data_IF_272565161622
#
_entry.id   IF_272565161622
#
_cell.length_a   1.000
_cell.length_b   1.000
_cell.length_c   1.000
_cell.angle_alpha   90.00
_cell.angle_beta   90.00
_cell.angle_gamma   90.00
#
_symmetry.space_group_name_H-M   'P 1'
#
loop_
_entity.id
_entity.type
_entity.pdbx_description
1 polymer ?
#
# COMPACT_ATOMS: atom_id res chain seq x y z
N UNK A 1 5.93 1.45 -9.35
CA UNK A 1 5.84 3.22 -9.30
C UNK A 1 6.30 3.74 -10.59
N UNK A 2 7.61 3.51 -10.76
CA UNK A 2 8.11 4.11 -12.31
C UNK A 2 7.25 3.53 -13.58
N UNK A 3 6.85 2.16 -13.58
CA UNK A 3 5.72 2.06 -14.69
C UNK A 3 4.43 2.65 -14.66
N UNK A 4 4.06 3.45 -13.69
CA UNK A 4 3.04 4.37 -13.59
C UNK A 4 2.97 5.78 -14.06
N UNK A 5 4.54 6.55 -13.49
CA UNK A 5 5.36 7.39 -14.45
C UNK A 5 5.26 7.18 -15.96
N UNK A 6 6.06 5.71 -16.24
CA UNK A 6 6.03 5.75 -17.66
C UNK A 6 4.39 6.38 -18.37
N UNK A 7 3.44 5.33 -17.80
CA UNK A 7 1.85 5.17 -18.59
C UNK A 7 1.73 6.83 -18.52
N UNK A 8 1.58 7.33 -17.23
CA UNK A 8 1.48 9.28 -17.13
C UNK A 8 2.55 10.32 -17.71
N UNK A 9 3.08 9.90 -18.62
CA UNK A 9 4.15 10.71 -19.35
C UNK A 9 3.69 10.61 -20.84
N UNK A 10 2.64 9.59 -21.29
CA UNK A 10 2.26 9.18 -22.61
C UNK A 10 0.73 10.37 -22.32
N UNK A 11 -0.12 10.86 -22.00
CA UNK A 11 -1.36 11.46 -21.89
C UNK A 11 -1.00 12.04 -20.28
N UNK A 12 -1.60 13.72 -20.74
CA UNK A 12 -2.02 14.75 -19.84
C UNK A 12 -1.57 14.52 -18.05
N UNK A 13 -0.70 14.94 -17.52
CA UNK A 13 -0.48 14.49 -16.11
C UNK A 13 -1.44 15.18 -15.14
N UNK A 14 -2.03 14.58 -14.35
CA UNK A 14 -2.79 15.46 -13.15
C UNK A 14 -1.31 16.24 -12.56
N UNK A 15 -2.19 16.88 -12.40
CA UNK A 15 -1.05 18.09 -11.54
C UNK A 15 -0.30 17.57 -10.41
N UNK A 16 -1.52 16.95 -9.23
CA UNK A 16 -0.46 16.54 -8.31
C UNK A 16 -0.86 15.11 -8.05
N UNK A 17 -0.64 14.12 -7.97
CA UNK A 17 0.16 12.84 -8.02
C UNK A 17 0.84 12.67 -6.63
N UNK A 18 0.35 11.90 -6.06
CA UNK A 18 0.85 11.52 -4.54
C UNK A 18 1.27 9.99 -4.92
N UNK A 19 2.35 10.02 -4.75
CA UNK A 19 3.00 8.52 -5.04
C UNK A 19 3.85 8.11 -3.62
N UNK A 20 3.36 7.61 -2.60
CA UNK A 20 3.94 6.94 -1.41
C UNK A 20 4.97 6.22 -1.77
N UNK A 21 5.90 6.08 -1.40
CA UNK A 21 7.03 4.93 -2.23
C UNK A 21 8.43 4.86 -0.90
N UNK A 22 8.11 4.95 0.44
CA UNK A 22 8.64 4.34 1.75
C UNK A 22 7.89 4.30 2.87
N UNK A 23 7.79 2.90 2.56
CA UNK A 23 7.26 2.42 3.69
C UNK A 23 5.90 2.35 4.69
N UNK A 24 4.60 2.77 4.20
CA UNK A 24 3.33 1.93 3.95
C UNK A 24 2.81 2.79 5.49
N UNK A 25 3.77 3.36 6.22
CA UNK A 25 3.50 3.66 7.55
C UNK A 25 4.81 4.14 8.19
N UNK A 26 4.82 4.55 9.67
CA UNK A 26 5.62 4.76 10.48
C UNK A 26 6.97 3.52 10.53
N UNK A 27 8.02 4.01 10.08
CA UNK A 27 9.00 2.34 10.19
C UNK A 27 10.12 2.92 11.07
N UNK A 28 10.22 2.19 11.99
CA UNK A 28 11.66 1.63 12.43
C UNK A 28 12.49 0.97 12.39
N UNK A 29 13.75 1.63 11.81
CA UNK A 29 14.78 0.72 11.58
C UNK A 29 15.63 -0.18 12.59
N UNK A 30 15.57 -1.38 12.22
CA UNK A 30 16.64 -2.45 13.44
C UNK A 30 18.01 -2.08 13.10
N UNK A 31 18.38 -1.30 14.48
CA UNK A 31 19.79 -1.14 14.57
C UNK A 31 20.52 -2.49 15.23
N UNK A 32 21.86 -2.92 14.30
CA UNK A 32 22.44 -3.90 15.01
C UNK A 32 22.63 -3.72 16.58
N UNK A 33 23.60 -4.51 17.09
CA UNK A 33 24.02 -3.51 18.85
C UNK A 33 24.85 -2.34 18.58
N UNK A 34 25.74 -2.16 17.72
CA UNK A 34 26.67 -1.40 16.99
C UNK A 34 26.38 -0.05 16.43
N UNK A 35 24.69 -0.05 16.61
CA UNK A 35 23.64 0.84 16.21
C UNK A 35 24.27 1.19 14.39
N UNK A 36 24.38 0.08 13.87
CA UNK A 36 24.60 0.22 12.64
C UNK A 36 23.32 -0.58 12.34
N UNK A 37 22.75 0.08 10.82
CA UNK A 37 21.32 0.00 10.30
C UNK A 37 21.28 -1.63 9.67
N UNK A 38 20.67 -2.02 9.63
CA UNK A 38 20.51 -3.84 9.39
C UNK A 38 19.74 -3.78 7.97
N UNK A 39 18.82 -2.33 7.39
CA UNK A 39 18.22 -2.51 6.67
C UNK A 39 16.63 -3.19 6.77
N UNK A 40 16.45 -3.47 7.60
CA UNK A 40 15.38 -4.32 7.98
C UNK A 40 14.07 -3.11 8.53
N UNK A 41 12.84 -2.68 8.62
CA UNK A 41 12.07 -2.05 9.13
C UNK A 41 11.08 -2.47 9.98
N UNK A 42 10.56 -2.40 10.85
CA UNK A 42 9.25 -2.58 11.76
C UNK A 42 8.54 -0.97 11.18
N UNK A 43 7.82 -2.31 10.55
CA UNK A 43 6.48 -1.16 10.04
C UNK A 43 5.36 -1.46 10.66
N UNK A 44 5.09 -0.55 11.53
CA UNK A 44 3.64 -0.08 11.83
C UNK A 44 3.02 0.14 10.86
N UNK A 45 2.07 -0.78 10.81
CA UNK A 45 0.90 -0.52 10.17
C UNK A 45 -0.30 0.25 10.51
N UNK A 46 -0.67 0.68 11.55
CA UNK A 46 -1.51 1.62 12.06
C UNK A 46 -1.02 2.94 12.58
N UNK A 47 0.36 3.23 11.56
CA UNK A 47 0.23 4.66 12.30
C UNK A 47 0.63 5.04 10.66
N UNK A 48 0.67 6.18 10.22
CA UNK A 48 0.31 6.94 9.03
C UNK A 48 1.36 7.85 9.19
N UNK A 49 2.71 8.13 8.31
CA UNK A 49 3.13 9.22 8.62
C UNK A 49 2.83 10.32 8.04
N UNK A 50 2.89 11.56 9.38
CA UNK A 50 2.43 12.52 9.21
C UNK A 50 2.51 13.55 8.03
N UNK A 51 3.71 13.69 7.62
CA UNK A 51 4.50 14.46 6.55
C UNK A 51 3.46 14.52 5.32
N UNK A 52 2.91 13.71 5.03
CA UNK A 52 1.92 13.89 3.69
C UNK A 52 0.48 13.60 3.77
N UNK A 53 0.23 13.22 5.20
CA UNK A 53 -1.33 13.54 5.86
C UNK A 53 -1.72 15.07 5.07
N UNK A 54 -0.56 16.38 5.30
CA UNK A 54 -0.94 17.37 4.65
C UNK A 54 -0.73 17.88 3.53
N UNK A 55 -0.69 16.80 2.58
CA UNK A 55 -0.72 17.01 1.21
C UNK A 55 -1.87 16.64 0.48
N UNK A 56 -2.65 15.73 1.30
CA UNK A 56 -4.40 15.17 1.10
C UNK A 56 -5.10 16.32 0.77
N UNK A 57 -5.50 17.66 0.92
CA UNK A 57 -6.35 18.59 0.78
C UNK A 57 -5.81 18.81 -0.85
N UNK A 58 -5.06 19.24 -0.99
CA UNK A 58 -4.79 19.30 -2.81
C UNK A 58 -4.46 18.16 -3.65
N UNK A 59 -4.51 16.74 -3.27
CA UNK A 59 -4.06 15.34 -3.59
C UNK A 59 -5.67 15.27 -4.64
N UNK A 60 -4.91 14.91 -5.88
CA UNK A 60 -6.70 14.51 -6.94
C UNK A 60 -6.39 12.83 -6.51
N UNK A 61 -5.40 12.31 -6.73
CA UNK A 61 -5.43 10.73 -6.68
C UNK A 61 -3.97 10.65 -5.68
N UNK A 62 -4.75 9.38 -4.83
CA UNK A 62 -3.66 8.76 -3.86
C UNK A 62 -3.62 7.37 -3.96
N UNK A 63 -2.29 6.64 -4.38
CA UNK A 63 -2.04 5.10 -4.16
C UNK A 63 -1.97 5.08 -2.89
N UNK A 64 -2.49 4.06 -2.19
CA UNK A 64 -2.06 3.96 -0.78
C UNK A 64 -2.00 2.31 -0.63
N UNK A 65 -2.04 1.87 0.73
CA UNK A 65 -1.98 0.91 1.65
C UNK A 65 -3.22 0.73 2.16
N UNK A 66 -3.66 -0.05 2.48
CA UNK A 66 -4.64 -0.19 3.30
C UNK A 66 -5.06 0.71 4.69
N UNK A 67 -3.50 0.27 5.38
CA UNK A 67 -3.96 1.46 6.72
C UNK A 67 -3.43 3.12 6.21
N UNK A 68 -3.18 3.08 5.52
CA UNK A 68 -3.20 4.64 4.70
C UNK A 68 -4.97 5.07 4.53
N UNK A 69 -5.82 3.88 3.72
CA UNK A 69 -7.10 4.02 3.20
C UNK A 69 -7.66 4.25 3.91
N UNK A 70 -7.80 3.35 5.56
CA UNK A 70 -8.66 3.90 6.83
C UNK A 70 -8.28 5.32 7.27
N UNK A 71 -7.02 5.82 7.39
CA UNK A 71 -7.03 7.39 7.62
C UNK A 71 -8.08 8.16 6.62
N UNK A 72 -7.63 7.85 5.18
CA UNK A 72 -8.40 8.66 4.34
C UNK A 72 -9.69 9.02 4.46
N UNK A 73 -10.42 7.68 4.60
CA UNK A 73 -11.88 7.35 4.90
C UNK A 73 -12.65 7.90 6.39
N UNK A 74 -11.52 8.57 7.13
CA UNK A 74 -11.63 9.34 8.19
C UNK A 74 -11.15 10.53 8.03
N UNK A 75 -10.57 10.81 7.00
CA UNK A 75 -10.54 12.40 7.14
C UNK A 75 -11.29 13.77 6.91
N UNK A 76 -11.36 14.68 7.85
CA UNK A 76 -12.05 16.00 7.82
C UNK A 76 -11.31 16.22 6.54
N UNK A 77 -10.02 16.96 6.03
CA UNK A 77 -9.32 18.30 6.09
C UNK A 77 -9.07 17.07 4.15
N UNK A 78 -9.56 16.28 3.95
CA UNK A 78 -9.01 16.01 2.27
C UNK A 78 -9.93 16.33 1.84
N UNK A 79 -9.64 16.27 0.27
CA UNK A 79 -10.38 17.32 -1.26
C UNK A 79 -11.61 16.21 -1.21
N UNK A 80 -12.61 16.88 -1.61
CA UNK A 80 -14.04 16.21 -2.33
C UNK A 80 -13.74 14.99 -2.71
N UNK A 81 -13.14 15.83 -4.26
CA UNK A 81 -12.84 14.58 -4.89
C UNK A 81 -12.05 13.99 -5.09
N UNK A 82 -10.82 13.13 -3.56
CA UNK A 82 -9.91 12.89 -4.14
C UNK A 82 -9.99 11.06 -4.15
N UNK A 83 -9.66 10.30 -5.53
CA UNK A 83 -9.54 9.29 -5.95
C UNK A 83 -8.41 8.34 -5.27
N UNK A 84 -8.78 7.55 -4.36
CA UNK A 84 -7.93 6.80 -3.43
C UNK A 84 -7.65 5.38 -3.93
N UNK A 85 -6.78 4.97 -4.88
CA UNK A 85 -6.81 3.29 -5.07
C UNK A 85 -6.00 2.87 -3.93
N UNK A 86 -6.43 2.15 -3.63
CA UNK A 86 -5.95 0.70 -3.15
C UNK A 86 -4.61 -0.38 -3.39
N UNK A 87 -3.54 0.00 -3.06
CA UNK A 87 -2.07 -0.72 -3.58
C UNK A 87 -2.10 -1.99 -2.75
N UNK A 88 -2.65 -3.26 -2.78
CA UNK A 88 -2.16 -4.26 -2.28
C UNK A 88 -0.55 -4.62 -1.93
N UNK A 89 0.03 -5.94 -1.10
CA UNK A 89 1.38 -6.35 -1.19
C UNK A 89 1.45 -6.77 -2.31
N UNK A 90 2.93 -6.75 -2.82
CA UNK A 90 3.08 -7.23 -3.94
C UNK A 90 4.56 -8.49 -3.32
N UNK A 91 3.94 -9.78 -3.48
CA UNK A 91 4.70 -11.14 -3.18
C UNK A 91 6.35 -11.10 -3.59
N UNK A 92 7.22 -11.84 -2.88
CA UNK A 92 8.06 -11.67 -3.55
C UNK A 92 8.23 -13.40 -4.37
N UNK A 93 9.52 -12.80 -5.22
CA UNK A 93 8.79 -14.09 -6.32
C UNK A 93 10.71 -14.92 -6.20
N UNK A 94 11.15 -14.85 -5.80
CA UNK A 94 12.82 -15.61 -5.17
C UNK A 94 12.53 -17.09 -5.36
N UNK A 95 13.53 -17.17 -5.58
CA UNK A 95 13.57 -18.60 -5.95
C UNK A 95 15.04 -19.47 -5.63
N UNK A 96 14.94 -20.17 -4.44
CA UNK A 96 16.26 -21.22 -3.77
C UNK A 96 16.86 -19.71 -2.81
N UNK A 97 16.23 -19.06 -1.94
CA UNK A 97 16.04 -18.21 -1.04
C UNK A 97 15.63 -17.09 -1.65
N UNK A 98 15.71 -16.17 -0.27
CA UNK A 98 14.75 -14.84 -0.19
C UNK A 98 15.59 -13.40 -0.44
N UNK A 99 15.22 -12.38 -0.95
CA UNK A 99 15.85 -11.03 -1.17
C UNK A 99 17.44 -10.69 -0.63
N UNK A 100 16.96 -11.39 0.99
CA UNK A 100 18.61 -11.21 1.73
C UNK A 100 19.98 -12.44 2.20
N UNK A 101 19.31 -13.41 1.50
CA UNK A 101 19.82 -14.80 1.48
C UNK A 101 20.24 -15.05 -0.03
N UNK A 102 20.47 -13.92 -1.10
CA UNK A 102 20.96 -14.81 -2.10
C UNK A 102 20.15 -15.07 -3.06
N UNK A 103 18.66 -15.22 -3.07
CA UNK A 103 17.59 -15.97 -3.87
C UNK A 103 17.16 -15.17 -5.62
N UNK A 104 17.17 -16.44 -6.57
CA UNK A 104 17.55 -16.05 -7.77
C UNK A 104 15.73 -15.84 -8.31
N UNK A 105 15.66 -14.54 -9.05
CA UNK A 105 14.85 -14.89 -9.97
C UNK A 105 15.05 -14.82 -11.59
N UNK A 106 14.80 -16.50 -12.12
CA UNK A 106 15.38 -16.52 -13.33
C UNK A 106 14.35 -16.65 -14.06
N UNK A 107 12.96 -16.86 -13.41
CA UNK A 107 12.06 -17.22 -14.10
C UNK A 107 11.56 -16.57 -15.40
N UNK A 108 11.35 -17.15 -16.54
CA UNK A 108 10.77 -15.57 -17.80
C UNK A 108 9.16 -16.14 -17.97
N UNK A 109 8.79 -17.31 -17.24
CA UNK A 109 6.90 -17.22 -17.49
C UNK A 109 6.33 -17.51 -16.08
N UNK A 110 5.17 -16.96 -15.88
CA UNK A 110 4.95 -16.70 -14.72
C UNK A 110 4.01 -18.05 -13.65
N UNK A 111 3.96 -18.17 -12.73
CA UNK A 111 3.68 -19.22 -12.02
C UNK A 111 1.92 -19.66 -12.50
N UNK A 112 1.85 -21.02 -13.18
CA UNK A 112 0.25 -21.72 -13.05
C UNK A 112 -0.34 -21.45 -11.73
N UNK A 113 -1.76 -21.75 -12.11
CA UNK A 113 -2.42 -21.56 -10.68
C UNK A 113 -2.21 -22.73 -9.50
N UNK A 114 -2.20 -24.15 -9.98
CA UNK A 114 -1.73 -24.97 -9.25
C UNK A 114 -0.15 -25.02 -9.04
N UNK A 115 0.69 -24.38 -9.55
CA UNK A 115 2.12 -24.36 -8.24
C UNK A 115 1.80 -23.17 -7.51
N UNK A 116 1.14 -21.93 -7.21
CA UNK A 116 0.56 -21.26 -6.07
C UNK A 116 0.55 -21.59 -4.97
N UNK A 117 1.26 -21.61 -3.70
CA UNK A 117 0.81 -21.84 -2.52
C UNK A 117 0.31 -20.93 -2.11
N UNK A 118 -1.09 -21.66 -1.77
CA UNK A 118 -2.17 -20.94 -1.23
C UNK A 118 -1.99 -20.96 0.30
N UNK A 119 -1.23 -21.76 0.88
CA UNK A 119 -0.82 -21.66 2.74
C UNK A 119 0.11 -20.75 2.73
N UNK A 120 1.03 -20.36 1.81
CA UNK A 120 2.40 -19.00 1.62
C UNK A 120 1.68 -17.89 2.65
N UNK A 121 2.34 -17.12 3.79
CA UNK A 121 2.96 -15.94 3.77
C UNK A 121 2.11 -15.14 3.35
N UNK A 122 2.48 -15.03 2.02
CA UNK A 122 2.25 -13.77 0.82
C UNK A 122 0.76 -14.13 0.44
N UNK A 123 0.23 -15.04 0.46
CA UNK A 123 -1.19 -15.61 0.59
C UNK A 123 -2.18 -15.40 1.43
N UNK A 124 -1.76 -15.25 3.00
CA UNK A 124 -2.11 -15.09 3.40
C UNK A 124 -2.33 -13.54 4.16
N UNK A 125 -1.25 -13.07 3.68
CA UNK A 125 -1.35 -10.97 3.83
C UNK A 125 -2.12 -10.54 2.73
N UNK A 126 -1.90 -11.26 1.39
CA UNK A 126 -3.29 -10.83 0.46
C UNK A 126 -4.69 -10.79 0.81
N UNK A 127 -4.93 -12.16 1.38
CA UNK A 127 -6.23 -12.27 1.79
C UNK A 127 -6.58 -11.14 3.24
N UNK A 128 -5.56 -11.04 4.18
CA UNK A 128 -5.97 -10.07 4.84
C UNK A 128 -6.54 -8.47 4.47
N UNK A 129 -5.34 -8.31 3.77
CA UNK A 129 -5.34 -7.02 3.47
C UNK A 129 -6.68 -6.74 2.13
N UNK A 130 -7.35 -8.03 1.42
CA UNK A 130 -8.73 -7.88 0.70
C UNK A 130 -9.87 -7.11 2.29
N UNK A 131 -9.77 -8.51 3.24
CA UNK A 131 -10.96 -8.03 4.13
C UNK A 131 -10.43 -7.14 4.99
N UNK A 132 -9.53 -6.45 4.77
CA UNK A 132 -10.09 -4.88 5.93
C UNK A 132 -10.39 -4.38 4.65
N UNK A 133 -9.91 -3.86 3.72
CA UNK A 133 -10.71 -3.41 2.65
C UNK A 133 -12.60 -3.26 2.54
N UNK A 134 -12.55 -4.67 2.70
CA UNK A 134 -14.06 -5.25 2.38
C UNK A 134 -14.93 -4.58 4.09
N UNK A 135 -14.20 -4.53 4.93
CA UNK A 135 -14.50 -3.64 6.16
C UNK A 135 -14.93 -2.60 6.16
N UNK A 136 -13.86 -1.46 5.64
CA UNK A 136 -13.29 -0.39 5.34
C UNK A 136 -14.77 0.11 4.35
N UNK A 137 -14.96 -0.85 3.28
CA UNK A 137 -16.05 -0.70 2.21
C UNK A 137 -17.39 -0.71 2.89
N UNK A 138 -17.89 -1.55 4.04
CA UNK A 138 -18.90 -1.98 4.34
C UNK A 138 -19.56 -0.60 5.58
N UNK A 139 -18.17 -0.55 6.07
CA UNK A 139 -18.43 1.50 6.87
C UNK A 139 -18.67 2.46 6.35
N UNK A 140 -17.50 2.51 5.03
CA UNK A 140 -17.77 3.96 4.58
C UNK A 140 -19.58 3.94 3.71
N UNK A 141 -19.95 2.72 3.58
CA UNK A 141 -21.48 2.63 2.72
C UNK A 141 -22.77 2.74 3.70
N UNK A 142 -22.20 2.34 5.05
CA UNK A 142 -23.27 2.84 6.21
C UNK A 142 -22.60 4.24 6.75
N UNK A 143 -21.85 4.97 6.58
CA UNK A 143 -21.94 6.04 6.64
C UNK A 143 -22.43 7.19 5.68
N UNK A 144 -22.42 6.58 4.48
CA UNK A 144 -22.95 6.95 3.55
C UNK A 144 -24.96 7.37 3.52
N UNK A 145 -25.53 5.85 4.13
CA UNK A 145 -26.50 5.60 4.22
C UNK A 145 -26.95 6.33 5.34
N UNK A 146 -26.36 7.02 6.30
CA UNK A 146 -26.48 7.53 7.37
C UNK A 146 -26.58 8.97 7.16
N UNK A 147 -26.22 9.57 6.13
CA UNK A 147 -26.23 11.18 5.50
C UNK A 147 -27.52 11.40 4.65
N UNK A 148 -28.55 10.67 4.65
CA UNK A 148 -29.87 10.39 4.04
C UNK A 148 -31.33 11.18 4.78
N UNK A 149 -31.05 11.16 6.27
CA UNK A 149 -31.56 11.88 6.80
C UNK A 149 -31.58 13.33 7.21
N UNK A 150 -31.76 14.68 7.05
CA UNK A 150 -32.54 15.59 7.58
C UNK A 150 -32.49 16.51 6.37
#
# INVERSE_FOLDING_TARGET
MESLLCLLLMEETPKDIYLMAKFLGAGLERTHANQTGTGIYYLDIDKIDEQWANDLPNTDIAIVSASAFKHINGCHNCKDNLVTILRTFSPTYFENGTCNTGGACKRTIPLKVNEINQKSSDMEIRTTQIEQLEEIKRDSLKKKSLRFWM
#
